data_IF_075784157543
#
_entry.id   IF_075784157543
#
_cell.length_a   1.000
_cell.length_b   1.000
_cell.length_c   1.000
_cell.angle_alpha   90.00
_cell.angle_beta   90.00
_cell.angle_gamma   90.00
#
_symmetry.space_group_name_H-M   'P 1'
#
loop_
_entity.id
_entity.type
_entity.pdbx_description
1 polymer ?
#
# COMPACT_ATOMS: atom_id res chain seq x y z
N UNK A 1 47.61 97.36 13.87
CA UNK A 1 47.76 96.95 12.41
C UNK A 1 47.25 95.52 12.09
N UNK A 2 45.97 95.28 11.97
CA UNK A 2 45.29 95.52 10.63
C UNK A 2 44.06 95.35 10.75
N UNK A 3 43.26 96.17 10.07
CA UNK A 3 41.57 96.15 10.52
C UNK A 3 41.07 95.37 9.04
N UNK A 4 39.90 94.65 9.67
CA UNK A 4 38.99 93.90 8.40
C UNK A 4 38.19 95.19 8.20
N UNK A 5 37.82 95.24 6.39
CA UNK A 5 36.45 96.31 6.56
C UNK A 5 35.26 95.27 5.77
N UNK A 6 34.75 94.87 6.54
CA UNK A 6 32.91 94.83 5.98
C UNK A 6 32.37 95.59 5.22
N UNK A 7 31.93 95.68 4.34
CA UNK A 7 30.91 96.57 3.29
C UNK A 7 30.11 96.25 3.17
N UNK A 8 29.15 96.71 4.04
CA UNK A 8 27.34 96.90 3.89
C UNK A 8 27.17 97.69 3.40
N UNK A 9 26.45 96.58 2.54
CA UNK A 9 24.85 96.81 1.27
C UNK A 9 23.82 97.08 2.02
N UNK A 10 23.69 98.48 2.31
CA UNK A 10 22.19 98.85 2.51
C UNK A 10 21.12 99.28 1.37
N UNK A 11 20.44 98.11 1.64
CA UNK A 11 18.84 98.10 0.96
C UNK A 11 18.25 99.56 0.07
N UNK A 12 17.59 98.71 -1.37
CA UNK A 12 16.32 99.30 -1.58
C UNK A 12 15.07 98.71 -1.44
N UNK A 13 14.21 99.11 -0.98
CA UNK A 13 12.52 98.74 -1.13
C UNK A 13 12.46 98.52 -2.35
N UNK A 14 11.64 97.73 -2.76
CA UNK A 14 10.77 97.71 -4.32
C UNK A 14 9.75 98.48 -4.17
N UNK A 15 9.67 99.51 -4.99
CA UNK A 15 8.12 100.16 -4.93
C UNK A 15 8.14 99.47 -6.67
N UNK A 16 7.06 99.04 -6.56
CA UNK A 16 6.23 98.72 -8.14
C UNK A 16 6.85 97.37 -8.81
N UNK A 17 6.74 96.48 -8.52
CA UNK A 17 7.44 94.78 -8.88
C UNK A 17 5.46 95.09 -10.16
N UNK A 18 5.81 95.10 -11.35
CA UNK A 18 4.75 95.03 -12.56
C UNK A 18 4.30 93.34 -11.89
N UNK A 19 2.75 93.30 -11.92
CA UNK A 19 1.97 92.01 -12.35
C UNK A 19 2.37 90.79 -12.79
N UNK A 20 2.97 91.46 -13.70
CA UNK A 20 4.02 90.12 -14.70
C UNK A 20 5.36 90.28 -14.28
N UNK A 21 5.98 90.56 -13.87
CA UNK A 21 7.37 90.30 -13.01
C UNK A 21 6.65 89.48 -11.93
N UNK A 22 5.67 89.50 -10.96
CA UNK A 22 5.68 88.40 -10.06
C UNK A 22 5.22 87.54 -10.31
N UNK A 23 4.15 87.45 -11.54
CA UNK A 23 3.81 85.73 -12.11
C UNK A 23 5.00 85.29 -12.75
N UNK A 24 5.77 85.70 -13.57
CA UNK A 24 7.04 85.09 -13.67
C UNK A 24 8.01 84.41 -12.79
N UNK A 25 7.71 85.25 -11.90
CA UNK A 25 9.09 85.30 -10.37
C UNK A 25 8.21 83.72 -10.09
N UNK A 26 7.06 83.78 -9.56
CA UNK A 26 6.26 82.57 -9.18
C UNK A 26 6.30 81.64 -10.08
N UNK A 27 6.20 81.59 -11.44
CA UNK A 27 5.81 80.82 -12.28
C UNK A 27 7.37 80.13 -12.51
N UNK A 28 8.36 80.49 -12.25
CA UNK A 28 9.85 80.04 -12.24
C UNK A 28 9.80 79.43 -10.98
N UNK A 29 9.68 79.40 -9.80
CA UNK A 29 9.36 79.31 -8.82
C UNK A 29 8.72 77.42 -8.72
N UNK A 30 7.50 78.01 -9.28
CA UNK A 30 6.53 76.63 -9.74
C UNK A 30 7.20 75.98 -10.49
N UNK A 31 8.06 75.97 -11.25
CA UNK A 31 8.84 75.10 -12.31
C UNK A 31 10.12 74.33 -11.77
N UNK A 32 10.74 75.34 -11.01
CA UNK A 32 11.99 74.71 -10.12
C UNK A 32 11.90 73.80 -8.97
N UNK A 33 10.51 73.66 -8.53
CA UNK A 33 9.84 73.03 -7.49
C UNK A 33 9.55 71.59 -8.03
N UNK A 34 8.31 71.95 -8.99
CA UNK A 34 8.37 70.67 -9.83
C UNK A 34 9.15 69.98 -10.40
N UNK A 35 9.97 70.53 -11.13
CA UNK A 35 11.37 69.89 -11.47
C UNK A 35 12.22 69.30 -10.69
N UNK A 36 12.54 69.96 -9.19
CA UNK A 36 12.74 69.18 -8.18
C UNK A 36 11.85 67.54 -7.84
N UNK A 37 11.02 67.94 -7.28
CA UNK A 37 10.11 67.06 -7.14
C UNK A 37 9.86 65.53 -8.57
N UNK A 38 10.35 66.32 -9.73
CA UNK A 38 10.22 65.15 -10.86
C UNK A 38 11.71 64.71 -10.82
N UNK A 39 12.62 64.93 -10.22
CA UNK A 39 14.42 65.12 -10.23
C UNK A 39 14.30 63.57 -8.86
N UNK A 40 13.11 63.98 -8.02
CA UNK A 40 12.70 62.94 -6.75
C UNK A 40 12.33 61.68 -6.45
N UNK A 41 11.91 60.90 -8.37
CA UNK A 41 11.77 59.75 -8.52
C UNK A 41 12.58 59.14 -9.04
N UNK A 42 13.58 58.28 -8.32
CA UNK A 42 14.71 57.54 -8.40
C UNK A 42 13.86 56.15 -9.18
N UNK A 43 14.25 56.45 -10.48
CA UNK A 43 13.56 55.21 -11.69
C UNK A 43 14.84 54.13 -11.36
N UNK A 44 14.36 53.10 -10.44
CA UNK A 44 15.60 52.22 -10.40
C UNK A 44 15.63 51.55 -11.95
N UNK A 45 17.11 51.53 -11.90
CA UNK A 45 17.62 51.19 -13.37
C UNK A 45 17.21 49.40 -13.14
N UNK A 46 16.93 48.55 -14.42
CA UNK A 46 17.11 47.54 -14.84
C UNK A 46 18.24 46.71 -13.35
N UNK A 47 19.32 46.61 -13.40
CA UNK A 47 21.06 46.54 -13.08
C UNK A 47 20.25 46.79 -11.05
N UNK A 48 19.89 47.57 -10.77
CA UNK A 48 19.09 47.44 -9.66
C UNK A 48 18.11 46.48 -9.22
N UNK A 49 17.14 46.73 -10.14
CA UNK A 49 16.03 45.96 -9.39
C UNK A 49 16.48 44.36 -9.44
N UNK A 50 17.24 44.13 -10.45
CA UNK A 50 18.06 42.67 -10.96
C UNK A 50 18.77 42.09 -9.48
N UNK A 51 19.83 43.26 -9.25
CA UNK A 51 20.09 43.32 -8.06
C UNK A 51 19.73 42.71 -6.54
N UNK A 52 18.66 43.56 -6.41
CA UNK A 52 17.99 43.48 -5.33
C UNK A 52 16.79 42.15 -5.07
N UNK A 53 16.48 41.92 -6.86
CA UNK A 53 15.73 40.54 -6.71
C UNK A 53 16.68 39.37 -6.61
N UNK A 54 17.81 38.96 -7.25
CA UNK A 54 18.86 38.21 -6.89
C UNK A 54 19.26 38.04 -5.84
N UNK A 55 19.64 39.32 -4.88
CA UNK A 55 20.08 38.90 -3.65
C UNK A 55 18.77 38.25 -2.81
N UNK A 56 17.28 38.63 -2.75
CA UNK A 56 16.40 37.67 -2.45
C UNK A 56 16.21 36.57 -2.90
N UNK A 57 16.12 36.20 -3.67
CA UNK A 57 16.34 34.83 -3.86
C UNK A 57 17.90 33.95 -3.51
N UNK A 58 19.02 34.93 -3.70
CA UNK A 58 20.23 34.12 -3.27
C UNK A 58 20.16 33.88 -1.52
N UNK A 59 19.73 34.54 -0.97
CA UNK A 59 19.17 34.65 0.70
C UNK A 59 18.13 33.20 0.52
N UNK A 60 17.28 33.62 0.22
CA UNK A 60 16.34 32.34 0.40
C UNK A 60 16.92 30.69 -0.44
N UNK A 61 17.02 30.85 -1.51
CA UNK A 61 17.99 29.24 -2.00
C UNK A 61 19.27 29.04 -0.59
N UNK A 62 20.04 30.11 -0.23
CA UNK A 62 20.96 29.54 0.74
C UNK A 62 20.41 28.86 2.18
N UNK A 63 19.04 29.62 2.49
CA UNK A 63 18.34 28.87 3.83
C UNK A 63 18.10 27.86 3.15
N UNK A 64 17.17 27.53 2.00
CA UNK A 64 16.93 26.45 1.50
C UNK A 64 18.15 25.15 1.28
N UNK A 65 18.99 25.73 0.91
CA UNK A 65 20.37 24.53 1.04
C UNK A 65 20.68 23.81 2.37
N UNK A 66 20.80 25.14 3.50
CA UNK A 66 21.51 24.97 4.85
C UNK A 66 20.35 23.84 5.40
N UNK A 67 19.07 24.15 5.43
CA UNK A 67 18.40 22.99 5.64
C UNK A 67 18.41 21.77 4.85
N UNK A 68 18.68 21.92 3.97
CA UNK A 68 18.32 20.23 3.21
C UNK A 68 19.90 19.52 3.62
N UNK A 69 21.31 20.44 3.40
CA UNK A 69 22.71 19.99 3.87
C UNK A 69 22.41 19.82 5.58
N UNK A 70 21.77 19.74 6.57
CA UNK A 70 20.92 19.64 7.42
C UNK A 70 20.45 17.85 7.51
N UNK A 71 19.46 18.14 6.85
CA UNK A 71 18.74 16.45 7.02
C UNK A 71 19.88 15.98 6.18
N UNK A 72 20.22 16.20 5.55
CA UNK A 72 21.48 15.03 4.53
C UNK A 72 22.31 14.85 5.81
N UNK A 73 23.24 15.55 6.28
CA UNK A 73 24.03 15.46 7.02
C UNK A 73 23.24 14.28 8.58
N UNK A 74 22.00 14.70 8.72
CA UNK A 74 21.16 13.38 9.87
C UNK A 74 20.91 12.11 9.60
N UNK A 75 20.44 12.33 8.19
CA UNK A 75 20.44 11.31 7.10
C UNK A 75 21.69 10.18 7.57
N UNK A 76 22.48 10.73 7.10
CA UNK A 76 24.11 10.27 7.38
C UNK A 76 24.61 9.12 8.67
N UNK A 77 24.66 10.10 9.61
CA UNK A 77 24.67 9.91 11.05
C UNK A 77 23.36 8.63 11.34
N UNK A 78 22.25 8.92 10.85
CA UNK A 78 21.47 7.50 11.46
C UNK A 78 21.72 6.44 10.41
N UNK A 79 22.08 6.32 9.29
CA UNK A 79 22.92 5.28 8.29
C UNK A 79 23.69 4.67 9.10
N UNK A 80 24.95 5.32 9.59
CA UNK A 80 26.11 5.04 10.39
C UNK A 80 25.79 4.36 12.41
N UNK A 81 24.56 4.89 12.47
CA UNK A 81 24.32 4.12 13.94
C UNK A 81 23.57 2.85 13.28
N UNK A 82 22.93 2.88 12.49
CA UNK A 82 22.63 1.46 11.89
C UNK A 82 23.60 0.32 11.68
N UNK A 83 24.83 0.97 10.83
CA UNK A 83 25.64 0.12 10.44
C UNK A 83 26.57 -0.07 11.87
N UNK A 84 26.57 0.48 13.01
CA UNK A 84 27.22 0.29 13.70
C UNK A 84 26.55 -0.94 14.77
N UNK A 85 24.96 -0.43 14.88
CA UNK A 85 23.61 -1.63 15.26
C UNK A 85 24.03 -2.49 14.96
N UNK A 86 23.71 -2.92 13.43
CA UNK A 86 23.92 -4.44 12.50
C UNK A 86 25.55 -4.66 12.44
N UNK A 87 26.81 -4.61 12.82
CA UNK A 87 27.98 -4.57 12.37
C UNK A 87 27.93 -4.84 11.14
N UNK A 88 27.94 -3.72 10.06
CA UNK A 88 28.46 -3.69 9.20
C UNK A 88 28.75 -2.26 8.76
N UNK A 89 30.02 -2.08 7.68
CA UNK A 89 30.41 -1.07 6.91
C UNK A 89 29.29 -0.34 6.20
N UNK A 90 28.36 0.87 7.03
CA UNK A 90 28.08 1.85 6.18
C UNK A 90 28.74 2.32 5.06
N UNK A 91 30.15 2.40 4.82
CA UNK A 91 30.76 3.18 3.29
C UNK A 91 30.78 1.96 2.76
N UNK A 92 30.56 0.60 2.65
CA UNK A 92 30.89 -0.38 1.92
C UNK A 92 29.79 -1.03 1.53
N UNK A 93 28.64 -0.32 1.83
CA UNK A 93 27.26 -0.39 1.02
C UNK A 93 26.57 0.74 1.19
N UNK A 94 26.18 1.38 -0.21
CA UNK A 94 25.24 2.26 -0.56
C UNK A 94 23.44 2.37 0.43
N UNK A 95 22.97 3.14 0.69
CA UNK A 95 21.89 3.52 1.45
C UNK A 95 20.72 2.72 0.80
N UNK A 96 21.02 2.75 -0.62
CA UNK A 96 20.06 2.78 -1.62
C UNK A 96 19.68 0.89 -1.57
N UNK A 97 20.92 0.36 -1.26
CA UNK A 97 21.28 -1.30 -1.93
C UNK A 97 20.85 -1.94 -0.66
N UNK A 98 21.57 -1.64 0.34
CA UNK A 98 20.83 -2.04 2.17
C UNK A 98 19.21 -1.82 2.45
N UNK A 99 18.80 -0.22 1.44
CA UNK A 99 17.07 -0.92 2.14
C UNK A 99 16.48 -1.19 0.67
N UNK A 100 17.04 -1.28 -0.15
CA UNK A 100 16.87 -2.56 -1.30
C UNK A 100 16.65 -3.78 -0.77
N UNK A 101 18.19 -4.49 -0.90
CA UNK A 101 17.55 -5.26 -0.15
C UNK A 101 16.91 -6.00 0.86
N UNK A 102 16.93 -5.33 2.31
CA UNK A 102 15.71 -5.31 3.01
C UNK A 102 14.54 -5.65 2.25
N UNK A 103 13.99 -4.71 1.91
CA UNK A 103 12.82 -4.76 1.04
C UNK A 103 12.65 -5.81 0.70
N UNK A 104 13.45 -5.89 -0.24
CA UNK A 104 13.18 -8.07 -1.00
C UNK A 104 13.10 -8.45 0.09
N UNK A 105 13.83 -8.81 1.13
CA UNK A 105 14.03 -9.50 2.25
C UNK A 105 12.66 -9.82 2.55
N UNK A 106 11.95 -8.40 3.44
CA UNK A 106 10.68 -8.69 4.10
C UNK A 106 9.82 -9.13 2.87
N UNK A 107 9.78 -8.88 1.49
CA UNK A 107 8.50 -9.33 0.72
C UNK A 107 8.70 -10.93 0.26
N UNK A 108 10.15 -11.32 0.11
CA UNK A 108 10.39 -13.04 0.46
C UNK A 108 9.77 -13.82 1.70
N UNK A 109 9.98 -13.10 2.79
CA UNK A 109 10.18 -13.06 4.36
C UNK A 109 8.04 -13.52 3.86
N UNK A 110 7.37 -12.59 3.59
CA UNK A 110 5.88 -12.23 3.54
C UNK A 110 5.55 -13.64 2.47
N UNK A 111 6.04 -14.11 1.34
CA UNK A 111 5.30 -14.92 0.30
C UNK A 111 5.74 -16.27 1.42
N UNK A 112 7.04 -16.27 1.66
CA UNK A 112 7.41 -17.73 2.02
C UNK A 112 6.49 -18.07 3.51
N UNK A 113 5.42 -17.32 4.69
CA UNK A 113 5.23 -17.41 5.65
C UNK A 113 3.82 -17.62 4.67
N UNK A 114 3.13 -16.97 3.75
CA UNK A 114 1.96 -17.67 3.00
C UNK A 114 1.89 -19.01 2.61
N UNK A 115 3.57 -19.20 1.56
CA UNK A 115 3.65 -20.58 1.08
C UNK A 115 3.68 -21.64 2.14
N UNK A 116 4.40 -21.65 3.42
CA UNK A 116 4.37 -22.30 4.40
C UNK A 116 2.96 -22.78 5.43
N UNK A 117 2.16 -21.54 4.96
CA UNK A 117 0.91 -21.92 5.87
C UNK A 117 -0.47 -22.31 4.47
N UNK A 118 0.12 -22.13 3.40
CA UNK A 118 -0.49 -23.02 2.39
C UNK A 118 -0.09 -24.85 2.24
N UNK A 119 1.13 -24.79 2.60
CA UNK A 119 2.03 -25.94 2.24
C UNK A 119 1.66 -27.14 3.84
N UNK A 120 1.45 -26.52 5.20
CA UNK A 120 0.71 -27.00 5.94
C UNK A 120 -0.82 -27.65 5.91
N UNK A 121 -1.51 -26.74 4.93
CA UNK A 121 -3.34 -27.44 4.83
C UNK A 121 -2.91 -27.87 3.89
N UNK A 122 -1.86 -27.89 2.82
CA UNK A 122 -2.35 -29.14 2.10
C UNK A 122 -1.80 -30.15 2.61
N UNK A 123 -0.81 -30.59 3.22
CA UNK A 123 0.03 -31.72 3.95
C UNK A 123 -1.45 -32.22 5.03
N UNK A 124 -2.13 -31.94 5.52
CA UNK A 124 -3.21 -32.26 6.35
C UNK A 124 -4.19 -32.51 5.57
N UNK A 125 -4.82 -31.96 4.36
CA UNK A 125 -5.96 -32.81 3.38
C UNK A 125 -5.40 -33.96 2.52
N UNK A 126 -3.90 -34.05 2.37
CA UNK A 126 -3.26 -35.31 1.83
C UNK A 126 -3.61 -36.56 2.56
N UNK A 127 -2.97 -35.87 4.04
CA UNK A 127 -2.73 -36.87 5.19
C UNK A 127 -4.46 -37.09 5.34
N UNK A 128 -5.39 -36.26 5.14
CA UNK A 128 -6.92 -37.06 5.52
C UNK A 128 -7.50 -37.80 4.08
N UNK A 129 -6.92 -37.93 3.09
CA UNK A 129 -7.53 -38.66 2.03
C UNK A 129 -6.47 -39.91 1.96
N UNK A 130 -5.16 -40.20 2.75
CA UNK A 130 -4.73 -40.96 2.27
C UNK A 130 -5.41 -41.98 3.81
N UNK A 131 -5.84 -41.58 4.44
CA UNK A 131 -6.03 -42.59 5.95
C UNK A 131 -7.40 -42.84 5.28
N UNK A 132 -8.17 -42.15 4.27
CA UNK A 132 -9.74 -42.25 4.03
C UNK A 132 -9.54 -43.44 3.09
N UNK A 133 -8.85 -43.53 2.23
CA UNK A 133 -8.48 -44.89 0.78
C UNK A 133 -8.12 -45.61 1.68
N UNK A 134 -6.99 -45.35 2.82
CA UNK A 134 -6.73 -46.97 2.80
C UNK A 134 -7.32 -48.08 4.10
N UNK A 135 -8.58 -46.96 4.91
CA UNK A 135 -9.53 -46.93 6.06
C UNK A 135 -10.58 -48.26 4.85
N UNK A 136 -11.17 -47.29 3.13
CA UNK A 136 -11.62 -47.21 2.40
C UNK A 136 -11.53 -49.07 2.09
N UNK A 137 -10.23 -48.98 1.83
CA UNK A 137 -9.63 -50.64 1.24
C UNK A 137 -9.58 -51.67 2.02
N UNK A 138 -9.06 -51.59 3.69
CA UNK A 138 -8.96 -52.15 4.64
C UNK A 138 -10.58 -52.82 4.59
N UNK A 139 -11.50 -52.02 4.97
CA UNK A 139 -13.06 -52.49 4.76
C UNK A 139 -13.42 -53.27 3.73
N UNK A 140 -13.20 -52.53 2.18
CA UNK A 140 -13.07 -53.42 1.62
C UNK A 140 -12.33 -54.87 1.07
N UNK A 141 -11.54 -54.75 2.06
CA UNK A 141 -10.67 -56.30 2.05
C UNK A 141 -11.22 -57.23 3.02
N UNK A 142 -11.59 -56.64 3.86
CA UNK A 142 -11.91 -57.51 4.98
C UNK A 142 -13.95 -58.07 4.96
N UNK A 143 -14.65 -57.26 4.08
CA UNK A 143 -15.75 -57.85 3.42
C UNK A 143 -15.34 -58.85 2.42
N UNK A 144 -14.36 -59.28 1.54
CA UNK A 144 -14.18 -59.87 0.66
C UNK A 144 -13.42 -61.14 1.35
N UNK A 145 -12.58 -60.66 2.70
CA UNK A 145 -12.76 -62.11 3.31
C UNK A 145 -13.41 -62.63 4.33
N UNK A 146 -14.96 -62.34 4.77
CA UNK A 146 -15.57 -62.68 4.99
C UNK A 146 -16.85 -63.37 4.11
N UNK A 147 -16.75 -62.44 3.04
CA UNK A 147 -17.81 -63.14 1.76
C UNK A 147 -17.07 -64.65 1.64
N UNK A 148 -15.75 -64.55 0.81
CA UNK A 148 -14.49 -65.94 0.69
C UNK A 148 -14.83 -66.79 2.02
N UNK A 149 -15.01 -66.70 3.71
CA UNK A 149 -14.87 -67.82 4.14
C UNK A 149 -16.96 -68.31 4.23
N UNK A 150 -17.54 -67.77 4.12
CA UNK A 150 -19.13 -68.21 3.78
C UNK A 150 -19.36 -68.79 2.50
N UNK A 151 -18.20 -68.42 1.61
CA UNK A 151 -18.39 -69.14 -0.04
C UNK A 151 -17.47 -69.84 -0.02
N UNK A 152 -17.09 -71.05 0.50
CA UNK A 152 -15.19 -71.64 0.09
C UNK A 152 -15.95 -72.64 -0.82
N UNK A 153 -16.21 -72.27 -2.21
CA UNK A 153 -16.84 -73.51 -3.33
C UNK A 153 -15.14 -74.01 -4.04
N UNK A 154 -13.98 -73.89 -3.33
CA UNK A 154 -13.19 -74.28 -3.35
C UNK A 154 -12.29 -76.03 -2.49
N UNK A 155 -13.09 -76.36 -1.94
CA UNK A 155 -12.60 -77.36 -1.27
C UNK A 155 -13.60 -78.66 -1.46
N UNK A 156 -13.16 -79.05 -3.03
CA UNK A 156 -13.15 -80.46 -3.28
C UNK A 156 -13.76 -81.36 -1.93
N UNK A 157 -14.79 -81.53 -1.73
CA UNK A 157 -15.03 -82.69 -0.71
C UNK A 157 -16.30 -82.84 0.46
N UNK A 158 -17.23 -81.74 0.63
CA UNK A 158 -18.20 -81.53 1.56
C UNK A 158 -19.49 -80.96 0.86
N UNK A 159 -20.00 -81.59 -0.23
CA UNK A 159 -21.71 -81.06 -1.05
C UNK A 159 -22.49 -81.20 0.08
N UNK A 160 -22.69 -81.83 1.22
CA UNK A 160 -23.53 -82.66 2.20
C UNK A 160 -24.02 -81.27 3.23
N UNK A 161 -22.97 -79.65 3.71
CA UNK A 161 -22.78 -79.22 4.86
C UNK A 161 -23.29 -78.44 4.00
N UNK A 162 -23.04 -77.03 2.77
CA UNK A 162 -22.78 -76.22 2.58
C UNK A 162 -24.25 -75.17 2.54
N UNK A 163 -25.18 -76.52 1.94
CA UNK A 163 -26.41 -75.93 2.11
C UNK A 163 -27.27 -75.28 3.48
N UNK A 164 -26.88 -76.18 4.64
CA UNK A 164 -27.61 -75.65 5.94
C UNK A 164 -26.61 -74.68 6.51
N UNK A 165 -25.20 -74.54 6.40
CA UNK A 165 -24.71 -73.28 6.50
C UNK A 165 -25.32 -72.48 5.92
N UNK A 166 -25.43 -72.09 4.49
CA UNK A 166 -26.11 -71.09 3.58
C UNK A 166 -27.66 -70.88 4.16
N UNK A 167 -28.10 -71.80 4.87
CA UNK A 167 -29.45 -71.61 5.02
C UNK A 167 -29.58 -71.08 6.82
N UNK A 168 -28.78 -71.23 7.44
CA UNK A 168 -28.52 -70.51 8.94
C UNK A 168 -27.90 -69.62 8.53
N UNK A 169 -26.69 -69.25 8.03
CA UNK A 169 -26.54 -67.80 7.68
C UNK A 169 -27.54 -66.89 7.13
N UNK A 170 -28.43 -67.60 6.35
CA UNK A 170 -29.50 -66.32 6.11
C UNK A 170 -30.49 -65.89 7.13
N UNK A 171 -30.84 -66.96 7.64
CA UNK A 171 -31.93 -67.16 8.74
C UNK A 171 -31.42 -66.85 9.92
N UNK A 172 -30.20 -66.53 10.68
CA UNK A 172 -29.52 -65.53 11.36
C UNK A 172 -29.65 -64.35 11.15
N UNK A 173 -29.20 -64.07 9.55
CA UNK A 173 -29.66 -62.51 9.17
C UNK A 173 -27.77 -62.53 9.14
N UNK A 174 -26.87 -62.99 9.26
CA UNK A 174 -25.70 -63.37 8.96
C UNK A 174 -24.65 -62.78 7.58
N UNK A 175 -25.53 -63.65 6.31
CA UNK A 175 -25.77 -63.63 5.23
C UNK A 175 -26.08 -61.47 4.79
N UNK A 176 -27.05 -60.88 5.53
CA UNK A 176 -27.00 -59.59 4.99
C UNK A 176 -26.91 -58.71 5.72
N UNK A 177 -25.50 -58.89 7.06
CA UNK A 177 -25.22 -57.83 7.84
C UNK A 177 -24.18 -56.60 7.34
N UNK A 178 -23.86 -56.68 6.04
CA UNK A 178 -22.80 -55.87 4.93
C UNK A 178 -23.96 -54.84 4.59
N UNK A 179 -25.40 -54.84 4.20
CA UNK A 179 -26.19 -53.99 3.47
C UNK A 179 -26.41 -53.27 4.32
N UNK A 180 -26.52 -53.21 5.61
CA UNK A 180 -27.32 -52.35 6.89
C UNK A 180 -26.58 -51.31 7.44
N UNK A 181 -25.36 -50.83 7.49
CA UNK A 181 -23.93 -49.56 7.33
C UNK A 181 -24.78 -48.54 6.06
N UNK A 182 -26.32 -48.25 6.51
CA UNK A 182 -27.13 -46.89 6.22
C UNK A 182 -26.50 -46.18 7.55
N UNK A 183 -25.51 -45.04 7.18
CA UNK A 183 -25.73 -43.89 8.29
C UNK A 183 -26.95 -43.78 9.41
N UNK A 184 -26.96 -43.57 10.59
CA UNK A 184 -27.61 -43.28 11.45
C UNK A 184 -28.75 -41.73 11.02
N UNK A 185 -29.73 -42.04 10.32
CA UNK A 185 -30.52 -41.07 10.40
C UNK A 185 -31.46 -40.68 11.33
N UNK A 186 -30.52 -38.85 11.08
CA UNK A 186 -31.23 -38.45 12.71
C UNK A 186 -32.48 -38.11 12.49
N UNK A 187 -33.51 -38.59 13.13
CA UNK A 187 -34.87 -39.04 12.97
C UNK A 187 -35.68 -37.85 13.64
N UNK A 188 -34.98 -36.20 13.33
CA UNK A 188 -35.25 -35.12 13.95
C UNK A 188 -35.38 -34.36 12.76
N UNK A 189 -35.64 -34.63 11.51
CA UNK A 189 -36.99 -33.35 10.75
C UNK A 189 -38.03 -34.07 9.86
N UNK A 190 -39.16 -33.87 10.39
CA UNK A 190 -40.71 -33.99 10.07
C UNK A 190 -40.07 -33.64 8.66
N UNK A 191 -40.81 -34.37 8.05
CA UNK A 191 -41.11 -33.94 6.35
C UNK A 191 -42.34 -33.21 6.55
N UNK A 192 -42.04 -31.87 5.57
CA UNK A 192 -42.74 -31.16 4.64
C UNK A 192 -42.03 -31.44 3.74
N UNK A 193 -43.16 -32.05 2.52
CA UNK A 193 -43.50 -32.53 1.24
C UNK A 193 -43.76 -30.87 0.88
N UNK A 194 -43.29 -30.26 0.38
CA UNK A 194 -43.48 -29.48 -0.41
C UNK A 194 -43.37 -29.56 -1.61
N UNK A 195 -44.28 -30.04 -2.78
CA UNK A 195 -44.23 -30.71 -3.36
C UNK A 195 -44.55 -29.34 -4.77
N UNK A 196 -42.98 -28.47 -4.71
CA UNK A 196 -42.87 -27.66 -5.72
C UNK A 196 -43.35 -27.86 -7.12
N UNK A 197 -44.34 -27.28 -7.74
CA UNK A 197 -44.77 -27.71 -8.79
C UNK A 197 -43.71 -27.63 -10.53
N UNK A 198 -44.28 -28.54 -10.93
CA UNK A 198 -44.64 -28.42 -12.57
C UNK A 198 -43.43 -27.32 -13.24
N UNK A 199 -42.61 -28.53 -14.01
CA UNK A 199 -41.95 -27.53 -14.64
C UNK A 199 -43.36 -27.26 -16.12
N UNK A 200 -43.07 -26.30 -15.89
CA UNK A 200 -44.18 -25.55 -17.29
C UNK A 200 -43.34 -24.80 -17.68
N UNK A 201 -42.37 -24.85 -19.34
CA UNK A 201 -41.84 -24.07 -20.16
C UNK A 201 -42.73 -23.61 -21.60
N UNK A 202 -43.39 -22.57 -21.47
CA UNK A 202 -43.79 -21.84 -22.48
C UNK A 202 -42.84 -21.25 -22.74
N UNK A 203 -42.25 -20.88 -24.26
CA UNK A 203 -41.52 -20.51 -25.27
C UNK A 203 -41.53 -21.41 -26.57
N UNK A 204 -42.22 -21.44 -27.09
CA UNK A 204 -42.76 -22.28 -28.64
C UNK A 204 -42.97 -20.98 -28.96
N UNK A 205 -42.48 -19.87 -29.98
CA UNK A 205 -42.50 -19.58 -30.73
C UNK A 205 -42.04 -19.74 -31.99
N UNK A 206 -42.42 -20.67 -32.79
CA UNK A 206 -41.63 -20.69 -34.16
C UNK A 206 -42.72 -20.58 -35.01
N UNK A 207 -42.82 -18.75 -35.78
CA UNK A 207 -42.83 -19.29 -37.01
C UNK A 207 -42.91 -17.10 -37.29
#
# INVERSE_FOLDING_TARGET
>A
MHGAKAQAASVRSPAGLSHRSMCVRTSRWLLENKAQSYNGSKQFTVQQYFSHSSHGFSKHSREQYEKLSTMHKNMQKLYESIGNYFAFDPHAVSVEDFFGELANFRSLFLDAMKENHKKREMEEKIKRAKLAKEKAEREKQERQQKKKQLIDMNKEGDETGVMDSLMEALQSGAAFRDRRKRTPRNDNRRAVLERSRSRHNPNHQAR
#
